data_IF_811765204338
#
_entry.id   IF_811765204338
#
_cell.length_a   1.000
_cell.length_b   1.000
_cell.length_c   1.000
_cell.angle_alpha   90.00
_cell.angle_beta   90.00
_cell.angle_gamma   90.00
#
_symmetry.space_group_name_H-M   'P 1'
#
loop_
_entity.id
_entity.type
_entity.pdbx_description
1 polymer ?
#
# COMPACT_ATOMS: atom_id res chain seq x y z
N UNK A 1 -15.41 -1.59 16.30
CA UNK A 1 -15.01 -0.34 16.19
C UNK A 1 -14.83 -0.04 14.45
N UNK A 2 -15.23 1.29 13.94
CA UNK A 2 -15.21 1.82 12.54
C UNK A 2 -13.98 2.48 12.29
N UNK A 3 -12.52 2.14 11.35
CA UNK A 3 -11.40 3.00 11.59
C UNK A 3 -11.23 3.09 10.00
N UNK A 4 -10.99 4.95 10.61
CA UNK A 4 -10.87 5.60 8.95
C UNK A 4 -9.80 5.12 7.76
N UNK A 5 -10.05 4.77 6.24
CA UNK A 5 -9.03 4.10 6.15
C UNK A 5 -7.61 5.03 6.04
N UNK A 6 -6.50 4.38 5.68
CA UNK A 6 -4.98 4.85 5.68
C UNK A 6 -4.70 4.89 4.97
N UNK A 7 -3.82 6.28 4.33
CA UNK A 7 -2.86 6.49 3.65
C UNK A 7 -1.03 6.07 3.27
N UNK A 8 -0.73 5.00 2.50
CA UNK A 8 0.56 4.91 2.71
C UNK A 8 1.27 5.36 1.36
N UNK A 9 2.67 6.13 1.54
CA UNK A 9 3.51 7.08 0.26
C UNK A 9 4.77 5.82 0.69
N UNK A 10 4.83 5.70 -0.48
CA UNK A 10 6.10 4.21 -1.02
C UNK A 10 7.01 4.87 -2.30
N UNK A 11 8.33 5.39 -1.92
CA UNK A 11 9.31 5.75 -2.82
C UNK A 11 10.41 4.64 -3.07
N UNK A 12 10.44 4.09 -4.53
CA UNK A 12 11.34 3.08 -4.49
C UNK A 12 11.70 3.39 -5.72
N UNK A 13 12.74 2.41 -6.58
CA UNK A 13 14.00 2.71 -7.62
C UNK A 13 12.77 2.11 -8.52
N UNK A 14 12.70 2.17 -9.83
CA UNK A 14 11.60 1.77 -10.52
C UNK A 14 11.94 0.27 -11.04
N UNK A 15 12.50 -0.69 -11.00
CA UNK A 15 13.29 -1.81 -10.53
C UNK A 15 12.15 -2.55 -9.99
N UNK A 16 11.87 -1.95 -8.41
CA UNK A 16 11.13 -2.55 -7.13
C UNK A 16 9.91 -3.63 -7.59
N UNK A 17 9.99 -4.51 -8.43
CA UNK A 17 8.95 -5.26 -8.62
C UNK A 17 8.04 -6.18 -7.74
N UNK A 18 8.75 -6.38 -6.68
CA UNK A 18 8.41 -7.00 -5.10
C UNK A 18 7.16 -6.07 -4.44
N UNK A 19 6.79 -4.92 -4.73
CA UNK A 19 5.90 -3.90 -4.09
C UNK A 19 4.74 -4.66 -4.93
N UNK A 20 4.43 -5.37 -5.95
CA UNK A 20 3.37 -5.78 -6.78
C UNK A 20 2.85 -6.80 -6.00
N UNK A 21 4.18 -7.70 -5.70
CA UNK A 21 3.76 -8.77 -4.58
C UNK A 21 2.82 -9.05 -3.77
N UNK A 22 3.37 -7.76 -2.64
CA UNK A 22 2.77 -6.98 -1.21
C UNK A 22 1.56 -6.92 -1.69
N UNK A 23 0.98 -5.69 -2.86
CA UNK A 23 -0.32 -5.11 -3.16
C UNK A 23 -1.26 -6.63 -3.13
N UNK A 24 -0.50 -7.73 -3.65
CA UNK A 24 -1.50 -8.85 -4.20
C UNK A 24 -1.88 -9.38 -2.43
N UNK A 25 -0.52 -9.44 -2.04
CA UNK A 25 -0.76 -10.13 -0.53
C UNK A 25 -1.89 -9.48 0.40
N UNK A 26 -1.80 -7.92 0.30
CA UNK A 26 -2.85 -7.24 1.37
C UNK A 26 -4.44 -6.91 0.34
N UNK A 27 -4.39 -7.48 -0.41
CA UNK A 27 -5.29 -6.79 -1.17
C UNK A 27 -6.80 -7.28 -0.60
N UNK A 28 -7.25 -7.67 0.31
CA UNK A 28 -8.27 -8.16 0.93
C UNK A 28 -8.27 -6.68 2.00
N UNK A 29 -7.27 -6.01 2.65
CA UNK A 29 -7.46 -4.87 2.83
C UNK A 29 -7.10 -3.46 2.01
N UNK A 30 -6.54 -3.86 0.93
CA UNK A 30 -6.31 -3.10 0.11
C UNK A 30 -7.54 -2.25 -0.31
N UNK A 31 -7.71 -0.48 -0.51
CA UNK A 31 -8.99 -0.06 -1.03
C UNK A 31 -8.71 0.91 -2.14
N UNK A 32 -7.21 1.23 -2.75
CA UNK A 32 -6.59 1.60 -3.75
C UNK A 32 -4.90 1.44 -3.63
N UNK A 33 -4.50 1.71 -4.91
CA UNK A 33 -2.99 1.96 -5.04
C UNK A 33 -3.04 2.51 -6.11
N UNK A 34 -2.09 3.53 -6.50
CA UNK A 34 -1.99 4.43 -7.46
C UNK A 34 -0.34 3.75 -7.77
N UNK A 35 0.66 4.33 -9.13
CA UNK A 35 1.38 3.84 -8.96
C UNK A 35 1.84 5.32 -10.10
N UNK A 36 2.84 5.99 -9.65
CA UNK A 36 3.61 7.70 -10.03
C UNK A 36 5.10 7.36 -10.60
N UNK A 37 4.72 7.34 -12.27
CA UNK A 37 6.38 7.32 -12.32
C UNK A 37 7.06 8.52 -11.96
N UNK A 38 8.08 8.79 -11.01
CA UNK A 38 9.23 9.92 -10.75
C UNK A 38 10.28 9.79 -11.19
N UNK A 39 10.57 10.46 -12.39
CA UNK A 39 11.87 10.05 -12.99
C UNK A 39 12.49 8.50 -13.90
N UNK A 40 13.08 9.04 -14.58
CA UNK A 40 13.36 6.76 -15.13
C UNK A 40 14.00 6.05 -13.64
N UNK A 41 13.95 6.69 -13.10
CA UNK A 41 15.10 5.99 -11.62
C UNK A 41 13.87 5.35 -10.72
N UNK A 42 13.21 6.50 -10.26
CA UNK A 42 12.28 6.28 -8.90
C UNK A 42 10.75 5.99 -9.55
N UNK A 43 10.09 5.05 -8.64
CA UNK A 43 8.27 5.31 -8.87
C UNK A 43 8.35 5.56 -7.26
N UNK A 44 6.51 6.17 -7.19
CA UNK A 44 5.92 6.14 -6.34
C UNK A 44 4.52 5.88 -6.43
N UNK A 45 4.32 4.81 -5.17
CA UNK A 45 3.21 4.19 -4.83
C UNK A 45 2.55 4.75 -3.61
N UNK A 46 1.26 5.61 -4.18
CA UNK A 46 0.10 5.95 -3.12
C UNK A 46 -1.29 4.49 -3.06
N UNK A 47 -0.82 4.06 -1.73
CA UNK A 47 -1.41 3.05 -1.62
C UNK A 47 -2.55 3.19 -0.23
N UNK A 48 -4.05 3.23 -0.31
CA UNK A 48 -5.19 3.55 0.85
C UNK A 48 -5.34 1.95 1.28
N UNK A 49 -5.30 1.57 2.61
CA UNK A 49 -5.75 0.46 3.23
C UNK A 49 -6.81 1.05 3.72
N UNK A 50 -8.18 -0.04 3.93
CA UNK A 50 -8.71 -0.19 4.92
C UNK A 50 -8.40 -0.99 6.43
N UNK A 51 -7.96 -0.42 7.86
CA UNK A 51 -7.53 -0.91 8.33
C UNK A 51 -8.63 -2.23 9.40
N UNK A 52 -8.14 -3.32 9.69
CA UNK A 52 -9.02 -4.35 9.71
C UNK A 52 -9.00 -4.49 11.82
N UNK A 53 -10.13 -4.37 12.43
CA UNK A 53 -9.75 -5.35 13.73
C UNK A 53 -9.23 -6.65 14.09
N UNK A 54 -8.37 -7.25 14.21
CA UNK A 54 -7.70 -8.04 14.31
C UNK A 54 -8.24 -8.27 15.84
N UNK A 55 -8.93 -8.87 16.91
CA UNK A 55 -9.62 -9.84 17.86
C UNK A 55 -8.58 -9.99 18.84
N UNK A 56 -7.46 -8.73 19.37
CA UNK A 56 -6.51 -9.32 20.01
C UNK A 56 -5.44 -8.68 19.74
N UNK A 57 -5.26 -7.87 18.52
CA UNK A 57 -4.29 -7.46 18.61
C UNK A 57 -4.68 -5.47 18.04
N UNK A 58 -4.39 -4.63 18.61
CA UNK A 58 -4.04 -2.76 18.13
C UNK A 58 -2.74 -2.95 17.36
N UNK A 59 -2.72 -2.82 15.97
CA UNK A 59 -2.05 -2.73 15.09
C UNK A 59 -2.21 -1.28 14.63
#
# INVERSE_FOLDING_TARGET
>A
MFFPPVIHIIHLPSGANWIKSILITVQDFLISAEFILIEQRYVMYVILFQPIEIEGTKL
#
